data_IF_214484048366
#
_entry.id   IF_214484048366
#
_cell.length_a   1.000
_cell.length_b   1.000
_cell.length_c   1.000
_cell.angle_alpha   90.00
_cell.angle_beta   90.00
_cell.angle_gamma   90.00
#
_symmetry.space_group_name_H-M   'P 1'
#
loop_
_entity.id
_entity.type
_entity.pdbx_description
1 polymer ?
#
# COMPACT_ATOMS: atom_id res chain seq x y z
N UNK A 1 -34.95 19.79 32.92
CA UNK A 1 -34.17 19.54 32.59
C UNK A 1 -33.89 20.77 31.78
N UNK A 2 -32.75 21.49 31.62
CA UNK A 2 -32.69 22.90 30.81
C UNK A 2 -31.54 22.12 29.24
N UNK A 3 -32.29 22.95 28.32
CA UNK A 3 -31.54 22.57 26.60
C UNK A 3 -30.43 23.91 26.26
N UNK A 4 -29.39 23.85 27.06
CA UNK A 4 -28.36 24.80 26.85
C UNK A 4 -28.06 25.63 25.54
N UNK A 5 -27.55 26.63 24.55
CA UNK A 5 -27.73 26.61 22.93
C UNK A 5 -26.11 26.17 22.53
N UNK A 6 -26.43 26.24 21.21
CA UNK A 6 -25.18 25.14 21.02
C UNK A 6 -24.40 26.42 19.81
N UNK A 7 -23.11 26.45 20.29
CA UNK A 7 -22.21 27.52 19.51
C UNK A 7 -21.72 26.93 18.68
N UNK A 8 -21.72 27.71 17.62
CA UNK A 8 -21.04 27.54 15.92
C UNK A 8 -19.80 27.64 16.14
N UNK A 9 -19.41 25.96 15.86
CA UNK A 9 -18.12 25.86 15.65
C UNK A 9 -17.68 26.72 14.70
N UNK A 10 -16.56 27.86 14.40
CA UNK A 10 -16.28 28.09 13.36
C UNK A 10 -15.12 27.27 12.72
N UNK A 11 -15.06 26.61 11.09
CA UNK A 11 -14.35 25.97 10.50
C UNK A 11 -13.15 27.14 10.02
N UNK A 12 -12.06 26.97 11.24
CA UNK A 12 -10.91 27.52 10.45
C UNK A 12 -10.69 26.32 8.94
N UNK A 13 -10.70 27.20 8.15
CA UNK A 13 -9.73 27.03 6.63
C UNK A 13 -8.37 27.52 6.99
N UNK A 14 -7.46 25.96 7.01
CA UNK A 14 -6.04 26.14 7.18
C UNK A 14 -5.98 26.35 5.41
N UNK A 15 -5.21 27.39 5.43
CA UNK A 15 -4.30 27.86 4.20
C UNK A 15 -3.59 26.97 3.84
N UNK A 16 -3.31 26.19 2.80
CA UNK A 16 -2.57 25.20 2.59
C UNK A 16 -1.62 25.69 1.20
N UNK A 17 -1.00 27.00 1.42
CA UNK A 17 -0.26 27.83 0.62
C UNK A 17 1.23 27.90 1.16
N UNK A 18 1.79 26.16 0.66
CA UNK A 18 3.33 26.06 0.76
C UNK A 18 4.31 25.36 -0.21
N UNK A 19 4.56 26.46 -0.85
CA UNK A 19 5.48 26.69 -0.97
C UNK A 19 6.56 25.25 -1.69
N UNK A 20 6.59 25.27 -2.75
CA UNK A 20 7.11 24.74 -3.88
C UNK A 20 7.18 25.93 -5.17
N UNK A 21 7.93 26.64 -5.04
CA UNK A 21 8.29 27.73 -5.72
C UNK A 21 9.65 27.05 -6.15
N UNK A 22 9.87 26.56 -6.94
CA UNK A 22 11.44 25.91 -7.36
C UNK A 22 12.02 27.31 -7.99
N UNK A 23 12.52 28.22 -7.13
CA UNK A 23 13.30 28.98 -7.77
C UNK A 23 14.15 28.83 -9.00
N UNK A 24 13.63 28.94 -9.97
CA UNK A 24 14.51 29.14 -10.90
C UNK A 24 15.46 30.29 -11.25
N UNK A 25 16.61 29.92 -10.51
CA UNK A 25 18.10 30.95 -10.29
C UNK A 25 18.48 30.93 -11.81
N UNK A 26 18.37 32.19 -12.92
CA UNK A 26 19.19 32.16 -13.51
C UNK A 26 20.26 32.63 -13.32
N UNK A 27 21.18 31.77 -12.89
CA UNK A 27 22.65 31.96 -13.16
C UNK A 27 23.15 32.54 -14.24
N UNK A 28 23.10 33.20 -14.21
CA UNK A 28 23.98 34.45 -15.84
C UNK A 28 25.77 34.00 -15.41
N UNK A 29 26.02 33.61 -15.73
CA UNK A 29 27.14 33.12 -15.81
C UNK A 29 27.70 33.50 -16.76
N UNK A 30 28.42 35.05 -16.87
CA UNK A 30 29.30 35.97 -17.88
C UNK A 30 30.38 35.36 -18.12
N UNK A 31 30.13 34.22 -19.25
CA UNK A 31 31.82 33.68 -19.63
C UNK A 31 32.49 34.76 -20.59
N UNK A 32 33.83 34.93 -19.93
CA UNK A 32 34.85 35.76 -20.50
C UNK A 32 34.78 35.44 -22.13
N UNK A 33 34.65 35.83 -23.16
CA UNK A 33 34.88 36.27 -24.21
C UNK A 33 36.15 35.98 -24.62
N UNK A 34 36.82 34.59 -24.75
CA UNK A 34 38.58 34.52 -24.82
C UNK A 34 38.35 33.51 -25.56
N UNK A 35 38.60 33.13 -26.99
CA UNK A 35 39.18 31.62 -27.55
C UNK A 35 38.65 30.75 -28.74
N UNK A 36 37.85 31.99 -29.39
CA UNK A 36 36.91 30.99 -30.79
C UNK A 36 37.70 30.20 -31.57
N UNK A 37 38.12 29.07 -31.08
CA UNK A 37 38.23 27.84 -31.96
C UNK A 37 39.03 26.09 -31.32
N UNK A 38 37.75 26.50 -31.35
CA UNK A 38 37.24 24.44 -30.36
C UNK A 38 35.43 24.04 -30.56
N UNK A 39 34.67 24.58 -31.76
CA UNK A 39 33.63 25.28 -31.65
C UNK A 39 32.48 23.78 -31.94
N UNK A 40 33.11 22.88 -33.07
CA UNK A 40 32.00 22.09 -33.29
C UNK A 40 32.11 20.47 -32.52
N UNK A 41 33.62 20.02 -31.86
CA UNK A 41 33.24 18.71 -31.32
C UNK A 41 32.33 18.66 -29.96
N UNK A 42 32.43 19.85 -28.97
CA UNK A 42 31.74 19.83 -27.86
C UNK A 42 30.62 20.21 -27.83
N UNK A 43 29.95 20.86 -29.21
CA UNK A 43 28.02 20.72 -29.52
C UNK A 43 27.75 19.62 -29.56
N UNK A 44 28.00 18.88 -30.54
CA UNK A 44 27.98 17.29 -30.94
C UNK A 44 28.09 16.23 -29.61
N UNK A 45 29.02 16.74 -28.40
CA UNK A 45 28.99 15.62 -27.28
C UNK A 45 27.52 16.13 -26.25
N UNK A 46 27.54 17.21 -25.99
CA UNK A 46 25.72 17.76 -25.71
C UNK A 46 24.72 17.48 -26.27
N UNK A 47 24.51 17.78 -27.83
CA UNK A 47 23.32 17.07 -28.19
C UNK A 47 23.00 15.51 -27.71
N UNK A 48 24.31 14.72 -28.51
CA UNK A 48 24.16 13.59 -28.07
C UNK A 48 23.71 13.29 -26.77
N UNK A 49 24.32 13.61 -25.73
CA UNK A 49 24.03 13.20 -24.36
C UNK A 49 22.69 13.53 -23.83
N UNK A 50 21.63 15.18 -24.42
CA UNK A 50 20.30 14.91 -24.32
C UNK A 50 19.54 13.96 -25.49
N UNK A 51 20.38 13.47 -26.62
CA UNK A 51 18.86 13.06 -27.59
C UNK A 51 19.20 11.23 -26.67
N UNK A 52 20.52 10.77 -25.79
CA UNK A 52 20.49 10.00 -25.03
C UNK A 52 20.03 9.85 -23.34
N UNK A 53 19.61 11.16 -23.17
CA UNK A 53 18.35 11.60 -22.04
C UNK A 53 17.43 11.35 -22.26
N UNK A 54 16.87 11.88 -23.42
CA UNK A 54 15.16 11.99 -23.76
C UNK A 54 15.01 10.90 -24.22
N UNK A 55 15.96 9.94 -25.07
CA UNK A 55 15.72 8.35 -25.10
C UNK A 55 15.42 7.33 -24.15
N UNK A 56 16.46 7.77 -23.03
CA UNK A 56 16.51 6.81 -21.59
C UNK A 56 14.68 7.21 -21.47
N UNK A 57 14.30 8.58 -21.28
CA UNK A 57 13.19 8.98 -20.66
C UNK A 57 11.72 8.67 -21.52
N UNK A 58 12.05 8.30 -22.99
CA UNK A 58 10.61 7.93 -23.24
C UNK A 58 10.90 6.41 -23.26
N UNK A 59 11.86 5.58 -23.40
CA UNK A 59 11.80 4.69 -23.21
C UNK A 59 11.17 3.61 -21.72
N UNK A 60 11.16 4.54 -20.41
CA UNK A 60 10.66 4.14 -19.65
C UNK A 60 8.83 4.57 -19.93
N UNK A 61 8.47 5.68 -20.51
CA UNK A 61 6.93 5.46 -20.89
C UNK A 61 6.30 4.41 -21.27
N UNK A 62 7.26 3.95 -22.21
CA UNK A 62 6.41 2.93 -22.91
C UNK A 62 6.21 1.59 -21.98
N UNK A 63 7.37 1.33 -21.63
CA UNK A 63 7.49 0.17 -20.27
C UNK A 63 6.48 0.35 -19.29
N UNK A 64 5.92 1.26 -18.95
CA UNK A 64 5.12 1.54 -17.85
C UNK A 64 3.40 1.71 -18.18
N UNK A 65 2.72 1.05 -19.26
CA UNK A 65 1.43 0.77 -19.64
C UNK A 65 1.34 -0.70 -18.94
N UNK A 66 2.21 -1.62 -19.53
CA UNK A 66 2.12 -2.71 -19.31
C UNK A 66 3.04 -2.96 -17.81
N UNK A 67 3.20 -2.06 -17.06
CA UNK A 67 3.57 -2.73 -15.66
C UNK A 67 2.40 -2.30 -14.96
N UNK A 68 1.46 -1.09 -15.25
CA UNK A 68 0.50 -0.52 -14.75
C UNK A 68 -1.00 -1.46 -14.75
N UNK A 69 -1.08 -2.37 -15.83
CA UNK A 69 -2.12 -3.25 -16.02
C UNK A 69 -1.59 -4.14 -14.91
N UNK A 70 -0.58 -5.10 -15.12
CA UNK A 70 -0.10 -5.83 -14.35
C UNK A 70 -0.46 -5.88 -12.48
N UNK A 71 0.47 -4.58 -12.05
CA UNK A 71 -0.05 -3.91 -10.52
C UNK A 71 -1.44 -4.38 -10.59
N UNK A 72 -2.49 -3.64 -11.55
CA UNK A 72 -3.89 -3.60 -11.12
C UNK A 72 -4.15 -5.16 -10.86
N UNK A 73 -3.86 -6.12 -11.99
CA UNK A 73 -4.06 -7.57 -11.95
C UNK A 73 -4.36 -8.22 -10.69
N UNK A 74 -2.70 -8.05 -10.03
CA UNK A 74 -1.52 -8.21 -9.02
C UNK A 74 -2.92 -7.38 -7.43
N UNK A 75 -3.83 -6.65 -7.74
CA UNK A 75 -4.49 -5.93 -6.58
C UNK A 75 -5.59 -6.56 -6.77
N UNK A 76 -6.20 -6.74 -7.72
CA UNK A 76 -7.41 -7.49 -7.87
C UNK A 76 -7.47 -9.06 -7.50
N UNK A 77 -6.66 -9.29 -7.89
CA UNK A 77 -6.01 -10.94 -7.80
C UNK A 77 -5.53 -10.92 -5.62
N UNK A 78 -4.80 -10.13 -5.58
CA UNK A 78 -4.92 -10.20 -3.76
C UNK A 78 -6.28 -9.78 -3.17
N UNK A 79 -7.05 -9.17 -3.32
CA UNK A 79 -8.16 -8.53 -3.04
C UNK A 79 -9.55 -9.84 -3.21
N UNK A 80 -9.18 -10.33 -3.93
CA UNK A 80 -10.21 -11.72 -4.19
C UNK A 80 -10.16 -12.61 -3.44
N UNK A 81 -8.40 -13.07 -3.30
CA UNK A 81 -8.02 -13.89 -2.40
C UNK A 81 -8.44 -13.50 -0.77
N UNK A 82 -8.28 -12.68 -0.35
CA UNK A 82 -8.82 -11.85 0.94
C UNK A 82 -10.18 -11.81 1.00
N UNK A 83 -10.86 -11.21 0.28
CA UNK A 83 -12.26 -11.79 0.29
C UNK A 83 -12.86 -12.98 0.43
N UNK A 84 -11.83 -13.97 0.08
CA UNK A 84 -12.88 -15.35 -0.08
C UNK A 84 -12.24 -15.93 1.49
N UNK A 85 -11.05 -15.51 1.82
CA UNK A 85 -10.65 -15.58 3.28
C UNK A 85 -11.10 -15.14 4.19
N UNK A 86 -12.32 -13.96 4.18
CA UNK A 86 -13.13 -13.37 4.98
C UNK A 86 -14.19 -14.17 5.27
N UNK A 87 -14.67 -14.79 3.83
CA UNK A 87 -16.07 -15.11 4.12
C UNK A 87 -15.72 -16.89 4.58
N UNK A 88 -14.76 -17.30 3.95
CA UNK A 88 -14.37 -18.59 5.31
C UNK A 88 -14.22 -18.26 6.83
N UNK A 89 -13.99 -17.25 7.06
CA UNK A 89 -13.88 -16.83 9.08
C UNK A 89 -15.28 -16.53 8.84
N UNK A 90 -15.98 -15.62 8.57
CA UNK A 90 -17.65 -15.37 8.33
C UNK A 90 -18.31 -16.54 8.77
N UNK A 91 -17.90 -17.40 7.83
CA UNK A 91 -18.34 -18.88 7.65
C UNK A 91 -18.54 -19.82 8.92
N UNK A 92 -17.28 -20.04 8.87
CA UNK A 92 -16.29 -20.77 10.25
C UNK A 92 -17.07 -19.70 11.89
N UNK A 93 -17.28 -18.58 11.92
CA UNK A 93 -17.87 -18.30 12.94
C UNK A 93 -19.38 -18.71 13.00
N UNK A 94 -20.37 -18.28 12.18
CA UNK A 94 -21.90 -19.17 11.84
C UNK A 94 -22.10 -20.39 12.09
N UNK A 95 -20.77 -21.28 12.16
CA UNK A 95 -20.73 -22.54 12.80
C UNK A 95 -20.34 -23.11 14.06
N UNK A 96 -19.50 -22.05 14.55
CA UNK A 96 -19.20 -21.88 15.98
C UNK A 96 -20.03 -21.20 17.07
N UNK A 97 -20.63 -20.46 16.46
CA UNK A 97 -21.41 -19.26 17.07
C UNK A 97 -22.79 -19.13 16.65
N UNK A 98 -23.34 -20.10 16.64
CA UNK A 98 -24.41 -19.53 15.97
C UNK A 98 -25.43 -18.65 16.05
N UNK A 99 -26.66 -18.32 15.82
CA UNK A 99 -27.44 -16.97 16.48
C UNK A 99 -28.56 -17.47 17.32
N UNK A 100 -28.55 -17.62 18.93
CA UNK A 100 -29.53 -17.62 19.50
C UNK A 100 -31.18 -17.79 19.05
N UNK A 101 -31.93 -18.81 19.21
CA UNK A 101 -32.87 -18.74 18.99
C UNK A 101 -34.09 -16.96 19.25
N UNK A 102 -33.49 -16.68 20.43
CA UNK A 102 -34.01 -16.08 20.92
C UNK A 102 -33.18 -14.19 21.08
N UNK A 103 -32.86 -14.20 19.76
CA UNK A 103 -32.05 -13.16 19.10
C UNK A 103 -32.91 -11.79 19.18
N UNK A 104 -32.93 -11.31 20.62
CA UNK A 104 -33.90 -9.93 20.43
C UNK A 104 -33.28 -9.01 19.63
N UNK A 105 -32.57 -8.74 18.38
CA UNK A 105 -32.05 -7.57 18.02
C UNK A 105 -30.63 -7.06 18.50
N UNK A 106 -30.16 -6.83 19.69
CA UNK A 106 -29.29 -6.63 20.42
C UNK A 106 -27.81 -7.25 19.72
N UNK A 107 -27.44 -6.69 18.40
CA UNK A 107 -25.80 -7.27 18.11
C UNK A 107 -24.96 -7.48 19.32
N UNK A 108 -24.91 -5.72 19.49
CA UNK A 108 -24.42 -5.19 20.97
C UNK A 108 -23.93 -6.41 21.77
N UNK A 109 -24.94 -6.87 22.16
CA UNK A 109 -25.28 -7.61 24.11
C UNK A 109 -24.26 -9.06 23.00
N UNK A 110 -24.85 -9.22 21.97
CA UNK A 110 -24.19 -10.66 21.61
C UNK A 110 -22.94 -10.78 21.34
N UNK A 111 -22.17 -9.58 20.92
CA UNK A 111 -20.97 -9.57 20.27
C UNK A 111 -19.78 -9.77 21.49
N UNK A 112 -20.53 -8.99 23.23
CA UNK A 112 -20.39 -8.64 24.13
C UNK A 112 -20.10 -9.93 24.74
N UNK A 113 -20.45 -10.87 24.47
CA UNK A 113 -20.25 -12.71 25.04
C UNK A 113 -19.69 -13.53 23.95
N UNK A 114 -18.82 -12.82 23.14
CA UNK A 114 -17.76 -13.62 22.41
C UNK A 114 -16.94 -14.50 23.19
N UNK A 115 -16.45 -15.71 23.05
CA UNK A 115 -15.83 -16.86 24.06
C UNK A 115 -14.36 -16.17 23.64
N UNK A 116 -13.18 -15.77 24.57
CA UNK A 116 -11.91 -15.19 24.42
C UNK A 116 -10.95 -15.86 23.57
N UNK A 117 -11.73 -17.21 23.39
CA UNK A 117 -10.79 -18.42 22.32
C UNK A 117 -11.33 -18.32 20.99
N UNK A 118 -12.12 -17.70 20.51
CA UNK A 118 -12.55 -17.58 19.21
C UNK A 118 -12.12 -16.18 18.66
N UNK A 119 -12.04 -15.33 19.50
CA UNK A 119 -11.54 -13.93 18.80
C UNK A 119 -9.98 -14.47 18.73
N UNK A 120 -8.93 -15.21 19.56
CA UNK A 120 -7.56 -15.65 19.33
C UNK A 120 -7.93 -16.14 17.87
N UNK A 121 -8.38 -17.00 17.89
CA UNK A 121 -8.74 -17.20 16.32
C UNK A 121 -8.52 -16.66 15.52
N UNK A 122 -9.62 -15.56 15.69
CA UNK A 122 -10.13 -14.60 14.33
C UNK A 122 -8.54 -14.01 14.34
N UNK A 123 -7.99 -13.67 15.57
CA UNK A 123 -6.84 -13.09 15.17
C UNK A 123 -6.00 -13.76 14.03
N UNK A 124 -5.79 -14.73 14.48
CA UNK A 124 -4.84 -15.96 13.45
C UNK A 124 -5.18 -15.95 12.08
N UNK A 125 -6.49 -15.75 12.19
CA UNK A 125 -6.98 -16.11 10.60
C UNK A 125 -7.18 -14.28 9.80
N UNK A 126 -7.15 -13.30 10.50
CA UNK A 126 -6.72 -12.32 10.03
C UNK A 126 -5.45 -12.02 9.24
N UNK A 127 -4.55 -11.91 10.11
CA UNK A 127 -3.35 -12.68 10.25
C UNK A 127 -2.93 -13.28 8.70
N UNK A 128 -2.92 -14.65 9.23
CA UNK A 128 -3.11 -15.01 7.66
C UNK A 128 -3.66 -14.54 6.49
N UNK A 129 -4.94 -14.08 6.61
CA UNK A 129 -5.22 -13.34 5.36
C UNK A 129 -4.91 -11.93 5.21
N UNK A 130 -4.39 -11.72 5.69
CA UNK A 130 -3.70 -10.86 5.29
C UNK A 130 -1.74 -10.73 4.76
N UNK A 131 -1.34 -11.96 5.10
CA UNK A 131 -0.13 -12.46 4.96
C UNK A 131 -0.59 -12.96 3.71
N UNK A 132 -1.58 -13.63 3.22
CA UNK A 132 -1.49 -14.71 2.17
C UNK A 132 -2.18 -13.80 0.86
N UNK A 133 -2.85 -12.60 1.12
CA UNK A 133 -3.60 -11.35 0.07
C UNK A 133 -2.03 -10.71 -0.13
N UNK A 134 -1.39 -10.14 0.99
CA UNK A 134 -0.01 -9.02 0.42
C UNK A 134 1.10 -10.17 -0.27
N UNK A 135 0.90 -11.95 -0.08
CA UNK A 135 1.87 -12.45 -0.69
C UNK A 135 1.44 -12.47 -1.99
N UNK A 136 0.73 -12.89 -2.33
CA UNK A 136 -0.32 -13.12 -3.81
C UNK A 136 0.08 -11.67 -4.59
N UNK A 137 -0.37 -10.54 -3.74
CA UNK A 137 -0.06 -9.49 -4.38
C UNK A 137 1.23 -9.04 -4.96
N UNK A 138 2.32 -8.57 -3.96
CA UNK A 138 3.18 -8.89 -4.00
C UNK A 138 4.13 -9.58 -5.04
N UNK A 139 4.10 -11.17 -4.83
CA UNK A 139 4.03 -12.05 -5.96
C UNK A 139 4.12 -11.70 -7.85
N UNK A 140 2.72 -11.49 -7.92
CA UNK A 140 1.90 -11.13 -9.26
C UNK A 140 2.82 -9.66 -9.84
N UNK A 141 2.29 -8.59 -8.82
CA UNK A 141 2.50 -7.36 -9.25
C UNK A 141 3.77 -6.53 -8.50
N UNK A 142 4.55 -6.91 -8.09
CA UNK A 142 6.04 -6.49 -7.31
C UNK A 142 5.35 -5.59 -5.62
N UNK A 143 6.31 -5.23 -5.35
CA UNK A 143 6.55 -4.35 -3.56
C UNK A 143 5.18 -3.70 -3.67
N UNK A 144 4.42 -2.70 -4.71
CA UNK A 144 3.93 -1.53 -4.53
C UNK A 144 2.65 -2.21 -4.59
N UNK A 145 2.09 -3.28 -5.37
CA UNK A 145 1.07 -4.06 -5.37
C UNK A 145 0.71 -4.55 -3.46
N UNK A 146 2.08 -5.08 -3.40
CA UNK A 146 1.90 -5.59 -2.35
C UNK A 146 1.20 -4.44 -1.11
N UNK A 147 1.59 -3.12 -0.78
CA UNK A 147 1.49 -2.27 -0.43
C UNK A 147 0.22 -2.10 -0.31
N UNK A 148 -0.69 -1.63 -1.60
CA UNK A 148 -1.71 -1.00 -1.38
C UNK A 148 -2.87 -2.09 -0.74
N UNK A 149 -2.53 -3.37 -1.65
CA UNK A 149 -3.49 -4.31 -0.59
C UNK A 149 -3.56 -4.19 1.17
N UNK A 150 -1.54 -4.16 1.03
CA UNK A 150 -1.83 -3.72 2.63
C UNK A 150 -2.43 -2.73 3.13
N UNK A 151 -2.46 -1.94 2.63
CA UNK A 151 -3.46 -0.31 3.10
C UNK A 151 -4.87 -0.76 2.81
N UNK A 152 -5.52 -1.23 1.62
CA UNK A 152 -7.05 -1.16 1.36
C UNK A 152 -7.05 -2.22 2.70
N UNK A 153 -6.47 -3.54 2.83
CA UNK A 153 -7.10 -4.68 4.04
C UNK A 153 -6.81 -3.44 5.54
N UNK A 154 -5.66 -2.58 6.00
CA UNK A 154 -6.05 -1.88 6.68
C UNK A 154 -6.94 -1.33 7.10
N UNK A 155 -7.47 -0.59 6.06
CA UNK A 155 -8.71 0.22 6.01
C UNK A 155 -10.06 -0.42 6.40
N UNK A 156 -10.12 -1.85 5.83
CA UNK A 156 -11.01 -3.03 6.08
C UNK A 156 -10.87 -3.25 7.14
N UNK A 157 -9.85 -3.71 7.86
CA UNK A 157 -9.68 -3.91 9.59
C UNK A 157 -9.77 -2.61 10.65
N UNK A 158 -9.74 -1.85 10.07
CA UNK A 158 -10.22 -0.09 10.85
C UNK A 158 -11.11 -0.29 10.96
N UNK A 159 -12.33 -0.08 9.62
CA UNK A 159 -13.99 -0.17 9.82
C UNK A 159 -14.27 -1.61 10.59
N UNK A 160 -13.83 -2.54 10.36
CA UNK A 160 -14.19 -3.75 11.16
C UNK A 160 -14.06 -3.66 12.82
N UNK A 161 -13.11 -3.13 12.91
CA UNK A 161 -12.95 -2.41 14.49
C UNK A 161 -13.69 -1.46 15.37
N UNK A 162 -14.15 -0.69 14.49
CA UNK A 162 -14.84 0.56 14.86
C UNK A 162 -16.15 0.11 15.11
N UNK A 163 -17.15 -0.39 14.23
CA UNK A 163 -18.26 -0.82 13.77
C UNK A 163 -18.80 -1.45 14.91
N UNK A 164 -18.08 -2.33 15.83
CA UNK A 164 -18.27 -3.56 16.95
C UNK A 164 -17.43 -3.35 18.12
N UNK A 165 -18.01 -3.50 19.54
CA UNK A 165 -17.90 -3.35 20.58
C UNK A 165 -17.12 -4.52 20.91
N UNK A 166 -15.77 -4.85 20.59
CA UNK A 166 -14.80 -5.96 21.19
C UNK A 166 -13.81 -5.59 21.95
N UNK A 167 -13.57 -6.64 22.75
CA UNK A 167 -12.58 -6.29 23.99
C UNK A 167 -11.50 -5.95 23.49
N UNK A 168 -10.59 -4.99 24.46
CA UNK A 168 -9.93 -3.74 24.24
C UNK A 168 -8.53 -4.51 23.59
N UNK A 169 -8.18 -5.92 24.48
CA UNK A 169 -7.39 -6.90 23.96
C UNK A 169 -7.08 -7.06 22.77
N UNK A 170 -8.60 -7.78 22.42
CA UNK A 170 -8.11 -7.93 21.10
C UNK A 170 -8.35 -6.94 19.93
N UNK A 171 -8.28 -5.36 20.22
CA UNK A 171 -8.16 -4.44 19.78
C UNK A 171 -6.46 -4.60 19.07
N UNK A 172 -5.77 -4.45 20.63
CA UNK A 172 -4.70 -4.46 20.75
C UNK A 172 -3.66 -5.32 19.61
N UNK A 173 -4.20 -6.97 19.71
CA UNK A 173 -3.33 -8.05 19.79
C UNK A 173 -3.93 -7.48 17.89
N UNK A 174 -5.03 -7.50 17.04
CA UNK A 174 -4.75 -7.08 16.08
C UNK A 174 -4.23 -6.10 15.12
N UNK A 175 -4.22 -4.95 16.04
CA UNK A 175 -3.45 -4.00 15.86
C UNK A 175 -1.87 -4.55 15.14
N UNK A 176 -1.45 -5.18 16.38
CA UNK A 176 0.19 -5.58 16.77
C UNK A 176 0.03 -6.48 15.44
N UNK A 177 -0.54 -7.52 15.19
CA UNK A 177 -0.07 -8.68 14.62
C UNK A 177 -0.71 -8.55 12.86
N UNK A 178 -1.65 -7.37 12.84
CA UNK A 178 -1.60 -7.00 11.19
C UNK A 178 -0.35 -6.86 10.59
N UNK A 179 -0.05 -5.20 11.34
CA UNK A 179 1.10 -4.95 10.39
C UNK A 179 2.48 -6.29 10.57
N UNK A 180 2.79 -7.04 11.02
CA UNK A 180 3.62 -8.18 11.07
C UNK A 180 3.40 -8.69 10.15
N UNK A 181 1.94 -9.54 9.91
CA UNK A 181 1.35 -10.13 8.68
C UNK A 181 1.58 -9.37 7.38
N UNK A 182 1.20 -8.36 7.12
CA UNK A 182 1.22 -7.91 6.03
C UNK A 182 2.86 -7.41 5.48
N UNK A 183 3.94 -7.41 6.27
CA UNK A 183 5.15 -7.22 6.48
C UNK A 183 6.26 -8.39 6.03
N UNK A 184 5.25 -9.65 6.65
CA UNK A 184 5.66 -11.15 5.95
C UNK A 184 5.35 -11.26 4.79
N UNK A 185 3.92 -10.88 4.12
CA UNK A 185 3.58 -11.07 3.39
C UNK A 185 4.25 -10.52 2.34
N UNK A 186 4.98 -9.18 2.11
CA UNK A 186 4.94 -8.81 1.55
C UNK A 186 6.81 -8.67 1.30
N UNK A 187 7.36 -9.26 2.26
CA UNK A 187 9.08 -9.99 2.91
C UNK A 187 8.92 -10.94 1.46
N UNK A 188 8.10 -12.20 2.10
CA UNK A 188 8.31 -13.32 1.07
C UNK A 188 7.43 -13.32 -0.27
N UNK A 189 6.93 -12.39 -0.59
CA UNK A 189 6.74 -12.26 -2.23
C UNK A 189 7.57 -11.63 -2.85
N UNK A 190 8.87 -11.25 -2.54
CA UNK A 190 9.90 -10.73 -3.35
C UNK A 190 10.96 -11.85 -4.41
N UNK A 191 10.46 -11.91 -5.14
CA UNK A 191 10.88 -12.70 -6.53
C UNK A 191 13.04 -13.08 -6.63
N UNK A 192 12.69 -14.03 -6.28
CA UNK A 192 13.88 -14.74 -6.51
C UNK A 192 14.78 -13.70 -7.70
N UNK A 193 16.10 -13.10 -7.28
CA UNK A 193 16.74 -12.66 -9.05
C UNK A 193 16.96 -14.21 -9.51
N UNK A 194 16.24 -13.86 -11.09
CA UNK A 194 16.82 -14.67 -12.04
C UNK A 194 18.08 -15.09 -11.97
N UNK A 195 18.37 -16.24 -12.24
CA UNK A 195 20.44 -16.67 -12.34
C UNK A 195 20.73 -16.26 -13.57
N UNK A 196 20.06 -15.93 -14.72
CA UNK A 196 20.13 -15.14 -15.59
C UNK A 196 21.23 -13.76 -15.80
N UNK A 197 20.71 -12.85 -14.34
CA UNK A 197 21.17 -11.39 -14.63
C UNK A 197 22.89 -12.17 -13.08
N UNK A 198 23.30 -13.20 -13.37
CA UNK A 198 24.36 -13.31 -12.38
C UNK A 198 25.24 -13.81 -13.62
N UNK A 199 24.74 -14.85 -14.36
CA UNK A 199 25.68 -14.82 -15.47
C UNK A 199 26.18 -13.68 -16.63
N UNK A 200 26.00 -12.80 -16.79
CA UNK A 200 26.21 -11.59 -17.49
C UNK A 200 27.00 -10.50 -16.69
N UNK A 201 27.18 -11.22 -15.37
CA UNK A 201 28.54 -10.73 -15.08
C UNK A 201 29.93 -11.68 -15.10
N UNK A 202 30.14 -12.64 -15.02
CA UNK A 202 30.94 -13.92 -15.35
C UNK A 202 31.56 -13.37 -16.62
N UNK A 203 30.70 -13.12 -17.46
CA UNK A 203 31.18 -13.08 -19.26
C UNK A 203 32.51 -11.63 -19.24
N UNK A 204 32.53 -11.19 -17.90
CA UNK A 204 32.87 -9.63 -18.23
C UNK A 204 34.34 -9.49 -17.32
N UNK A 205 34.75 -10.41 -16.76
CA UNK A 205 36.60 -11.17 -16.53
C UNK A 205 36.75 -11.89 -17.26
#
# INVERSE_FOLDING_TARGET
>A
MVRGPISPMTILAADSDCASSATTSAITTTLPLSGARATSAQYTRIQVGVALLSARVQVRERSSMKSVGRTLLAVVAGMALAFALVVAVEWFSSVVHPLPADFNGNMGEHVRRYPHWILGVVVLAWGATSTAATWVASRVGGRLAGIIVALLLAWALIFNLTMLPYATWFKIAMFSAFPIACLLGIWYGRRVPSPAAADGRLARH
#
